data_IF_928839959517
#
_entry.id   IF_928839959517
#
_cell.length_a   1.000
_cell.length_b   1.000
_cell.length_c   1.000
_cell.angle_alpha   90.00
_cell.angle_beta   90.00
_cell.angle_gamma   90.00
#
_symmetry.space_group_name_H-M   'P 1'
#
loop_
_entity.id
_entity.type
_entity.pdbx_description
1 polymer ?
#
# COMPACT_ATOMS: atom_id res chain seq x y z
N UNK A 1 -1.51 -36.20 -58.50
CA UNK A 1 -2.75 -36.04 -58.12
C UNK A 1 -2.71 -34.98 -57.35
N UNK A 2 -3.40 -33.65 -57.68
CA UNK A 2 -4.06 -32.73 -57.44
C UNK A 2 -4.08 -31.95 -56.06
N UNK A 3 -3.53 -30.75 -55.42
CA UNK A 3 -3.90 -29.67 -55.03
C UNK A 3 -2.76 -28.58 -55.20
N UNK A 4 -2.09 -27.35 -56.06
CA UNK A 4 -3.21 -26.11 -56.24
C UNK A 4 -3.34 -25.34 -55.07
N UNK A 5 -2.41 -24.51 -54.91
CA UNK A 5 -2.65 -23.34 -55.19
C UNK A 5 -3.62 -21.95 -54.41
N UNK A 6 -3.69 -21.03 -53.89
CA UNK A 6 -3.63 -19.58 -54.13
C UNK A 6 -3.07 -18.93 -52.94
N UNK A 7 -2.06 -17.55 -53.50
CA UNK A 7 -1.80 -16.68 -52.78
C UNK A 7 -2.98 -15.43 -53.37
N UNK A 8 -3.85 -14.23 -53.40
CA UNK A 8 -3.60 -12.58 -53.88
C UNK A 8 -4.01 -12.09 -52.75
N UNK A 9 -3.25 -10.82 -52.66
CA UNK A 9 -3.83 -9.60 -52.44
C UNK A 9 -4.83 -9.08 -52.91
N UNK A 10 -5.83 -7.79 -52.21
CA UNK A 10 -5.54 -6.34 -52.43
C UNK A 10 -6.76 -5.65 -51.60
N UNK A 11 -6.74 -4.94 -51.25
CA UNK A 11 -7.42 -3.41 -51.10
C UNK A 11 -8.67 -3.29 -51.43
N UNK A 12 -9.57 -3.03 -50.38
CA UNK A 12 -10.44 -1.33 -51.55
C UNK A 12 -11.75 -1.15 -49.57
N UNK A 13 -11.30 0.53 -49.83
CA UNK A 13 -11.90 1.63 -49.11
C UNK A 13 -11.48 2.08 -47.81
N UNK A 14 -10.94 3.67 -48.03
CA UNK A 14 -11.74 4.41 -48.49
C UNK A 14 -12.76 4.76 -47.19
N UNK A 15 -13.00 5.77 -47.07
CA UNK A 15 -12.73 7.44 -46.93
C UNK A 15 -13.19 8.06 -45.30
N UNK A 16 -12.56 9.71 -45.48
CA UNK A 16 -13.34 11.00 -45.54
C UNK A 16 -13.16 10.96 -43.23
N UNK A 17 -13.13 11.94 -42.80
CA UNK A 17 -13.46 13.25 -43.28
C UNK A 17 -12.64 14.32 -42.48
N UNK A 18 -12.32 15.09 -42.48
CA UNK A 18 -12.15 16.90 -42.21
C UNK A 18 -12.95 16.99 -41.01
N UNK A 19 -11.63 18.19 -40.20
CA UNK A 19 -11.80 18.97 -39.70
C UNK A 19 -10.85 20.39 -39.49
N UNK A 20 -10.59 21.67 -40.50
CA UNK A 20 -10.09 22.34 -40.82
C UNK A 20 -11.02 23.64 -39.88
N UNK A 21 -9.66 24.26 -38.92
CA UNK A 21 -10.29 25.78 -38.84
C UNK A 21 -11.47 26.18 -37.99
N UNK A 22 -11.64 27.42 -36.89
CA UNK A 22 -10.69 28.72 -36.52
C UNK A 22 -11.31 28.92 -35.69
N UNK A 23 -10.29 30.31 -35.02
CA UNK A 23 -10.23 31.32 -34.13
C UNK A 23 -10.59 31.49 -32.53
N UNK A 24 -10.20 31.84 -31.82
CA UNK A 24 -9.75 33.32 -31.97
C UNK A 24 -8.60 34.29 -30.93
N UNK A 25 -8.14 35.25 -31.76
CA UNK A 25 -7.14 35.93 -30.61
C UNK A 25 -7.54 37.03 -29.82
N UNK A 26 -7.11 37.06 -28.06
CA UNK A 26 -7.04 38.52 -27.29
C UNK A 26 -5.54 38.61 -27.34
N UNK A 27 -4.42 39.52 -27.75
CA UNK A 27 -3.91 40.70 -27.65
C UNK A 27 -2.92 40.91 -26.01
N UNK A 28 -1.74 41.34 -26.54
CA UNK A 28 -0.67 41.85 -25.26
C UNK A 28 -0.49 41.91 -24.34
N UNK A 29 1.31 41.91 -24.10
CA UNK A 29 1.69 42.29 -23.23
C UNK A 29 2.77 41.82 -23.04
N UNK A 30 3.83 42.79 -23.81
CA UNK A 30 5.25 43.37 -23.70
C UNK A 30 6.31 42.23 -23.20
N UNK A 31 7.41 42.21 -24.15
CA UNK A 31 8.41 41.59 -23.85
C UNK A 31 9.32 41.57 -22.12
N UNK A 32 10.02 40.24 -22.23
CA UNK A 32 11.02 40.67 -21.08
C UNK A 32 11.97 39.24 -20.71
N UNK A 33 12.61 38.68 -21.38
CA UNK A 33 13.08 37.37 -21.33
C UNK A 33 13.68 36.73 -20.39
N UNK A 34 13.13 35.06 -20.62
CA UNK A 34 13.35 34.16 -19.95
C UNK A 34 15.29 33.72 -20.64
N UNK A 35 15.62 33.56 -19.62
CA UNK A 35 17.17 32.47 -19.37
C UNK A 35 17.04 31.96 -20.33
N UNK A 36 18.74 30.55 -21.01
CA UNK A 36 18.49 29.10 -20.38
C UNK A 36 19.89 29.31 -19.34
N UNK A 37 19.92 28.10 -18.66
CA UNK A 37 19.66 26.96 -18.80
C UNK A 37 19.59 26.31 -17.64
N UNK A 38 18.61 25.14 -17.42
CA UNK A 38 18.58 24.06 -16.10
C UNK A 38 19.57 23.37 -15.92
N UNK A 39 19.94 22.20 -15.01
CA UNK A 39 20.99 21.81 -14.61
C UNK A 39 20.95 20.12 -14.90
N UNK A 40 22.05 19.57 -14.85
CA UNK A 40 22.26 17.88 -14.94
C UNK A 40 21.90 17.19 -13.25
N UNK A 41 21.24 16.19 -13.47
CA UNK A 41 21.19 15.31 -12.83
C UNK A 41 21.84 14.83 -11.41
N UNK A 42 20.59 14.34 -10.39
CA UNK A 42 21.68 13.63 -9.38
C UNK A 42 21.45 13.35 -7.93
N UNK A 43 20.27 12.29 -8.23
CA UNK A 43 19.66 11.78 -6.73
C UNK A 43 20.36 11.48 -5.64
N UNK A 44 20.14 11.93 -4.91
CA UNK A 44 20.49 11.53 -2.99
C UNK A 44 19.71 10.44 -2.39
N UNK A 45 20.57 9.20 -1.53
CA UNK A 45 20.09 8.25 -1.22
C UNK A 45 20.93 8.52 0.70
N UNK A 46 20.12 8.04 0.71
CA UNK A 46 20.40 8.00 3.15
C UNK A 46 21.38 7.76 3.40
N UNK A 47 22.02 8.55 4.84
CA UNK A 47 22.01 7.55 6.33
C UNK A 47 23.21 8.37 7.24
N UNK A 48 22.93 8.89 8.36
CA UNK A 48 22.97 8.28 9.62
C UNK A 48 22.74 8.81 10.80
N UNK A 49 21.90 8.20 11.58
CA UNK A 49 22.56 8.15 13.10
C UNK A 49 22.21 9.21 14.23
N UNK A 50 21.27 9.56 14.92
CA UNK A 50 21.69 9.00 16.53
C UNK A 50 22.27 10.01 17.41
N UNK A 51 21.33 10.71 18.09
CA UNK A 51 21.57 10.96 19.68
C UNK A 51 20.46 11.70 19.93
N UNK A 52 19.91 11.39 21.58
CA UNK A 52 19.02 11.82 22.35
C UNK A 52 19.60 13.29 23.19
N UNK A 53 19.03 13.70 23.65
CA UNK A 53 18.67 14.18 25.08
C UNK A 53 17.71 15.05 25.22
N UNK A 54 16.78 14.02 26.65
CA UNK A 54 16.17 15.29 27.16
C UNK A 54 14.89 15.72 27.70
N UNK A 55 13.86 15.44 28.08
CA UNK A 55 12.56 15.87 28.84
C UNK A 55 13.00 17.63 29.27
N UNK A 56 11.96 18.22 28.63
CA UNK A 56 11.22 18.84 30.23
C UNK A 56 9.55 20.07 29.44
N UNK A 57 9.00 19.95 29.95
CA UNK A 57 8.01 20.98 30.01
C UNK A 57 6.54 21.20 29.47
N UNK A 58 5.46 20.85 29.54
CA UNK A 58 4.00 20.97 29.11
C UNK A 58 3.54 21.91 29.12
N UNK A 59 3.90 22.77 27.58
CA UNK A 59 2.74 23.74 27.18
C UNK A 59 1.55 23.28 26.33
N UNK A 60 0.11 23.46 26.92
CA UNK A 60 -0.68 22.82 25.95
C UNK A 60 0.00 23.90 24.46
N UNK A 61 -0.11 23.40 23.58
CA UNK A 61 -1.02 24.23 22.36
C UNK A 61 -1.02 23.41 21.03
N UNK A 62 -2.87 23.01 21.11
CA UNK A 62 -3.74 22.30 20.74
C UNK A 62 -3.20 23.21 19.23
N UNK A 63 -3.14 22.78 18.05
CA UNK A 63 -3.25 23.47 16.79
C UNK A 63 -4.19 23.13 16.52
N UNK A 64 -5.31 24.55 16.63
CA UNK A 64 -6.74 24.57 16.40
C UNK A 64 -6.26 25.30 15.00
N UNK A 65 -5.87 24.10 13.92
CA UNK A 65 -6.33 24.50 12.25
C UNK A 65 -7.79 24.76 12.18
N UNK A 66 -8.06 26.06 12.43
CA UNK A 66 -9.09 26.92 12.04
C UNK A 66 -9.22 27.32 10.70
N UNK A 67 -9.96 26.38 9.72
CA UNK A 67 -10.59 27.23 8.93
C UNK A 67 -11.28 28.52 9.10
N UNK A 68 -10.27 29.32 7.84
CA UNK A 68 -11.28 30.76 8.28
C UNK A 68 -12.81 31.35 7.79
N UNK A 69 -12.89 30.08 7.50
CA UNK A 69 -14.98 29.85 6.96
C UNK A 69 -15.36 29.61 8.72
N UNK A 70 -14.41 28.65 9.83
CA UNK A 70 -15.01 28.58 11.04
C UNK A 70 -14.26 29.45 11.84
N UNK A 71 -13.39 29.91 11.85
CA UNK A 71 -13.15 31.77 12.66
C UNK A 71 -14.36 32.60 12.47
N UNK A 72 -14.31 32.78 11.53
CA UNK A 72 -15.82 33.87 11.10
C UNK A 72 -17.32 33.42 11.83
N UNK A 73 -17.49 32.20 11.67
CA UNK A 73 -18.84 31.70 12.05
C UNK A 73 -18.87 31.87 14.26
N UNK A 74 -17.11 31.54 14.50
CA UNK A 74 -17.03 31.59 15.79
C UNK A 74 -17.35 33.15 16.24
N UNK A 75 -16.54 33.99 15.98
CA UNK A 75 -17.00 35.55 16.08
C UNK A 75 -18.46 36.12 16.10
N UNK A 76 -19.06 35.59 14.92
CA UNK A 76 -20.54 35.92 14.54
C UNK A 76 -21.45 35.18 15.52
N UNK A 77 -20.91 34.00 16.18
CA UNK A 77 -21.72 33.74 17.64
C UNK A 77 -21.67 34.38 18.59
N UNK A 78 -20.17 34.71 19.12
CA UNK A 78 -20.17 35.69 20.00
C UNK A 78 -20.78 36.78 19.71
N UNK A 79 -20.71 37.73 18.76
CA UNK A 79 -21.09 38.74 18.88
C UNK A 79 -22.79 38.59 19.17
N UNK A 80 -23.23 37.45 18.50
CA UNK A 80 -24.94 37.02 18.91
C UNK A 80 -24.89 36.81 20.43
N UNK A 81 -23.93 36.48 21.00
CA UNK A 81 -24.50 35.78 22.15
C UNK A 81 -24.10 37.28 22.98
N UNK A 82 -22.99 38.17 23.05
CA UNK A 82 -23.42 39.61 23.57
C UNK A 82 -23.76 40.14 23.46
N UNK A 83 -24.98 40.23 22.21
CA UNK A 83 -25.61 41.42 21.75
C UNK A 83 -27.44 40.76 22.54
N UNK A 84 -27.25 39.20 22.60
CA UNK A 84 -28.43 38.47 23.57
C UNK A 84 -27.96 38.60 24.76
N UNK A 85 -26.97 38.74 25.45
CA UNK A 85 -27.00 39.28 26.64
C UNK A 85 -27.43 40.85 27.03
N UNK A 86 -26.73 41.79 26.40
CA UNK A 86 -27.30 43.38 26.29
C UNK A 86 -28.93 43.32 25.97
N UNK A 87 -29.05 42.70 24.96
CA UNK A 87 -30.74 42.83 25.33
C UNK A 87 -31.32 42.00 26.45
N UNK A 88 -30.87 41.21 27.47
CA UNK A 88 -31.14 40.90 28.33
C UNK A 88 -31.24 41.71 29.68
N UNK A 89 -29.90 42.27 29.44
CA UNK A 89 -30.02 43.08 30.40
C UNK A 89 -30.63 44.74 29.90
N UNK A 90 -30.96 45.29 29.20
CA UNK A 90 -32.17 46.50 28.88
C UNK A 90 -33.29 46.24 28.19
N UNK A 91 -33.60 44.93 28.05
CA UNK A 91 -35.27 44.78 28.39
C UNK A 91 -35.87 45.33 29.37
N UNK A 92 -36.78 46.08 28.98
CA UNK A 92 -37.86 46.36 29.68
C UNK A 92 -39.47 45.36 30.08
N UNK A 93 -38.96 44.00 30.31
CA UNK A 93 -39.89 43.47 30.25
C UNK A 93 -40.00 42.73 31.66
N UNK A 94 -39.98 43.10 32.99
CA UNK A 94 -40.04 42.87 34.12
C UNK A 94 -41.62 43.30 34.00
N UNK A 95 -42.06 41.96 33.84
CA UNK A 95 -43.70 41.66 34.30
C UNK A 95 -43.56 42.08 35.87
N UNK A 96 -44.42 42.92 36.58
CA UNK A 96 -44.82 43.23 37.57
C UNK A 96 -45.81 42.28 38.00
N UNK A 97 -45.15 41.14 38.78
CA UNK A 97 -46.68 40.06 39.57
C UNK A 97 -47.92 40.80 39.98
N UNK A 98 -48.65 40.37 39.55
CA UNK A 98 -50.43 40.90 39.71
C UNK A 98 -50.34 41.38 41.31
N UNK A 99 -49.76 40.80 42.33
CA UNK A 99 -49.15 40.36 43.67
C UNK A 99 -48.56 41.95 44.45
N UNK A 100 -48.03 42.30 43.45
CA UNK A 100 -47.10 43.84 43.70
C UNK A 100 -48.01 44.82 44.25
N UNK A 101 -48.69 45.08 42.96
CA UNK A 101 -49.45 46.13 42.57
C UNK A 101 -50.52 46.40 43.23
N UNK A 102 -51.38 45.33 43.84
CA UNK A 102 -52.74 44.92 44.57
C UNK A 102 -52.22 45.45 45.59
N UNK A 103 -51.01 45.24 46.63
CA UNK A 103 -50.64 45.95 47.68
C UNK A 103 -50.48 47.44 48.25
N UNK A 104 -50.27 48.29 46.81
CA UNK A 104 -50.28 49.45 46.64
C UNK A 104 -51.44 50.19 46.38
N UNK A 105 -52.66 49.74 46.28
CA UNK A 105 -53.99 50.51 46.33
C UNK A 105 -54.77 50.15 47.29
N UNK A 106 -54.25 49.01 48.52
CA UNK A 106 -55.29 49.33 49.61
C UNK A 106 -54.55 50.00 50.75
N UNK A 107 -53.58 50.77 50.50
CA UNK A 107 -52.66 51.62 51.51
C UNK A 107 -52.81 53.05 51.86
N UNK A 108 -53.71 53.51 50.85
CA UNK A 108 -54.54 55.37 50.65
C UNK A 108 -56.20 55.25 50.18
N UNK A 109 -56.55 55.37 51.48
CA UNK A 109 -57.89 55.62 51.74
C UNK A 109 -58.32 55.69 53.32
N UNK A 110 -57.80 55.77 54.17
CA UNK A 110 -57.75 55.77 55.51
C UNK A 110 -58.30 57.56 56.46
N UNK A 111 -59.02 58.45 55.39
CA UNK A 111 -59.03 59.57 56.07
C UNK A 111 -60.76 59.71 55.47
N UNK A 112 -61.42 59.75 56.00
CA UNK A 112 -61.97 60.48 57.93
C UNK A 112 -63.72 60.30 58.02
N UNK A 113 -64.20 60.09 58.95
CA UNK A 113 -65.34 61.03 59.77
C UNK A 113 -66.51 61.09 59.18
N UNK A 114 -67.81 60.12 59.17
CA UNK A 114 -68.40 59.72 60.81
C UNK A 114 -68.60 61.47 61.80
N UNK A 115 -69.89 62.46 61.05
CA UNK A 115 -70.29 63.26 61.83
C UNK A 115 -71.81 63.93 61.21
N UNK A 116 -72.83 64.06 61.73
CA UNK A 116 -73.60 65.35 61.34
C UNK A 116 -75.37 64.66 61.42
N UNK A 117 -75.99 63.82 62.19
CA UNK A 117 -76.77 64.41 63.24
C UNK A 117 -77.13 65.70 63.09
N UNK A 118 -78.29 66.08 62.83
CA UNK A 118 -79.64 66.51 63.78
C UNK A 118 -80.62 65.93 63.62
N UNK A 119 -81.20 65.05 64.25
CA UNK A 119 -82.84 64.90 64.73
C UNK A 119 -83.28 65.96 65.22
N UNK A 120 -84.39 66.70 65.13
CA UNK A 120 -85.05 67.04 65.57
C UNK A 120 -85.29 68.69 66.40
N UNK A 121 -86.23 69.59 66.47
CA UNK A 121 -87.23 70.31 67.23
C UNK A 121 -88.16 70.80 66.38
N UNK A 122 -89.22 70.69 67.07
CA UNK A 122 -90.41 70.87 66.77
C UNK A 122 -90.29 72.82 67.71
N UNK A 123 -91.24 73.41 67.24
CA UNK A 123 -91.19 74.59 68.28
C UNK A 123 -92.61 75.27 67.45
N UNK A 124 -93.91 75.19 68.36
CA UNK A 124 -94.95 75.63 68.44
C UNK A 124 -95.28 77.02 67.80
N UNK A 125 -96.60 76.71 66.79
CA UNK A 125 -97.31 78.45 66.80
C UNK A 125 -98.17 77.56 66.28
N UNK A 126 -99.43 77.04 67.08
CA UNK A 126 -100.63 76.80 66.72
C UNK A 126 -101.67 78.44 66.05
N UNK A 127 -101.50 78.83 65.38
CA UNK A 127 -102.50 79.52 64.50
C UNK A 127 -102.38 79.96 63.22
N UNK A 128 -101.78 79.40 62.36
CA UNK A 128 -101.12 79.73 61.31
C UNK A 128 -101.47 78.60 60.05
N UNK A 129 -103.01 77.91 60.17
CA UNK A 129 -102.94 76.50 60.05
C UNK A 129 -103.72 76.20 58.63
N UNK A 130 -103.55 77.69 57.29
CA UNK A 130 -104.37 77.15 56.17
C UNK A 130 -103.30 78.08 54.90
N UNK A 131 -102.46 78.75 55.49
CA UNK A 131 -101.72 79.69 55.11
C UNK A 131 -100.12 79.01 54.43
N UNK A 132 -99.67 78.73 55.96
CA UNK A 132 -98.00 77.41 56.09
C UNK A 132 -98.59 76.07 54.88
N UNK A 133 -99.81 75.79 55.50
CA UNK A 133 -100.49 74.87 54.53
C UNK A 133 -100.43 74.80 52.93
N UNK A 134 -101.07 76.05 52.26
CA UNK A 134 -100.95 76.56 50.87
C UNK A 134 -99.39 76.85 50.35
N UNK A 135 -98.90 77.61 51.19
CA UNK A 135 -97.08 77.46 50.97
C UNK A 135 -96.59 76.19 50.87
N UNK A 136 -96.27 75.38 51.83
CA UNK A 136 -95.85 73.97 51.91
C UNK A 136 -96.48 73.21 50.99
N UNK A 137 -97.80 73.13 50.58
CA UNK A 137 -98.24 73.06 48.85
C UNK A 137 -98.04 73.17 47.96
N UNK A 138 -97.57 74.73 47.70
CA UNK A 138 -97.15 75.38 46.26
C UNK A 138 -95.43 74.66 46.40
N UNK A 139 -94.57 75.08 47.38
CA UNK A 139 -93.14 74.20 47.67
C UNK A 139 -93.20 72.77 47.25
N UNK A 140 -94.45 71.98 47.83
CA UNK A 140 -94.11 70.28 47.48
C UNK A 140 -94.71 70.22 46.18
N UNK A 141 -95.72 71.07 45.70
CA UNK A 141 -96.34 70.98 43.87
C UNK A 141 -94.62 71.32 43.42
N UNK A 142 -93.97 72.54 43.52
CA UNK A 142 -92.66 72.62 42.78
C UNK A 142 -91.80 71.40 42.89
N UNK A 143 -91.71 71.14 44.09
CA UNK A 143 -90.49 70.06 44.13
C UNK A 143 -91.11 68.75 43.35
N UNK A 144 -92.70 68.48 43.31
CA UNK A 144 -93.03 67.26 42.89
C UNK A 144 -93.07 67.53 41.40
N UNK A 145 -92.73 68.74 40.58
CA UNK A 145 -92.56 69.23 39.65
C UNK A 145 -91.09 69.27 39.26
N UNK A 146 -90.51 69.49 39.93
CA UNK A 146 -89.00 69.36 40.01
C UNK A 146 -88.44 68.27 39.80
N UNK A 147 -88.83 66.81 40.74
CA UNK A 147 -88.91 65.56 40.73
C UNK A 147 -89.16 64.89 39.46
N UNK A 148 -90.54 65.54 38.92
CA UNK A 148 -90.76 64.79 37.80
C UNK A 148 -89.78 65.30 36.86
N UNK A 149 -89.48 66.58 36.89
CA UNK A 149 -88.52 66.99 35.36
C UNK A 149 -87.23 65.71 35.65
N UNK A 150 -86.79 65.27 36.73
CA UNK A 150 -85.51 64.73 37.63
C UNK A 150 -85.96 63.16 36.80
N UNK A 151 -87.06 63.02 37.16
CA UNK A 151 -87.54 61.77 36.70
C UNK A 151 -87.69 61.57 34.92
N UNK A 152 -87.88 62.94 34.09
CA UNK A 152 -87.71 62.67 32.51
C UNK A 152 -86.56 62.79 32.25
N UNK A 153 -85.36 63.77 32.84
CA UNK A 153 -84.17 63.90 32.41
C UNK A 153 -83.14 62.86 33.01
N UNK A 154 -83.52 62.13 34.11
CA UNK A 154 -82.91 60.64 34.43
C UNK A 154 -83.60 59.27 33.38
N UNK A 155 -84.39 59.47 33.06
CA UNK A 155 -84.89 58.92 32.23
C UNK A 155 -84.37 58.77 31.18
N UNK A 156 -83.99 59.69 30.17
CA UNK A 156 -83.76 59.95 29.34
C UNK A 156 -81.80 59.36 29.16
N UNK A 157 -81.22 60.07 30.27
CA UNK A 157 -79.80 59.79 29.79
C UNK A 157 -79.76 58.50 30.21
N UNK A 158 -80.72 57.34 30.87
CA UNK A 158 -80.68 55.98 31.28
C UNK A 158 -80.65 55.58 29.77
N UNK A 159 -81.30 55.92 28.96
CA UNK A 159 -81.54 55.56 27.53
C UNK A 159 -80.55 55.46 26.82
N UNK A 160 -79.84 56.81 26.60
CA UNK A 160 -78.79 57.16 25.97
C UNK A 160 -77.76 56.10 26.60
N UNK A 161 -77.62 56.32 28.11
CA UNK A 161 -76.51 55.29 28.45
C UNK A 161 -76.44 53.60 27.87
N UNK A 162 -77.73 53.72 27.94
CA UNK A 162 -78.36 51.76 27.20
C UNK A 162 -78.42 51.91 26.40
N UNK A 163 -78.45 52.51 24.90
CA UNK A 163 -77.94 52.68 23.51
C UNK A 163 -76.68 53.10 23.25
N UNK A 164 -75.48 53.49 24.18
CA UNK A 164 -73.88 53.58 23.82
C UNK A 164 -73.48 52.30 24.61
N UNK A 165 -74.18 51.29 25.90
CA UNK A 165 -73.79 50.34 26.57
C UNK A 165 -74.15 49.08 25.13
N UNK A 166 -75.01 49.69 24.79
CA UNK A 166 -75.51 48.08 23.60
C UNK A 166 -74.25 48.22 21.94
N UNK A 167 -74.26 49.77 21.92
CA UNK A 167 -72.91 50.19 20.86
C UNK A 167 -71.43 49.20 21.17
N UNK A 168 -71.15 49.81 22.64
CA UNK A 168 -70.15 49.52 23.02
C UNK A 168 -69.99 47.77 23.46
N UNK A 169 -70.91 47.25 23.66
CA UNK A 169 -71.07 45.37 23.40
C UNK A 169 -70.95 45.30 22.04
N UNK A 170 -71.77 45.62 20.92
CA UNK A 170 -71.68 45.59 19.90
C UNK A 170 -70.10 45.27 19.18
N UNK A 171 -69.24 46.61 19.27
CA UNK A 171 -67.76 46.54 19.38
C UNK A 171 -66.90 46.22 20.01
N UNK A 172 -67.34 45.43 21.20
CA UNK A 172 -66.30 44.50 21.84
C UNK A 172 -66.40 43.14 20.97
N UNK A 173 -67.89 42.37 20.53
CA UNK A 173 -68.13 41.31 20.32
C UNK A 173 -67.30 41.27 19.02
N UNK A 174 -67.33 42.78 17.82
CA UNK A 174 -66.78 42.81 16.48
C UNK A 174 -65.17 42.71 16.99
N UNK A 175 -64.53 43.24 17.84
CA UNK A 175 -63.08 43.19 18.12
C UNK A 175 -62.96 41.73 19.18
N UNK A 176 -63.26 41.15 19.37
CA UNK A 176 -63.24 39.97 19.67
C UNK A 176 -63.12 38.73 19.16
N UNK A 177 -64.39 38.83 18.01
CA UNK A 177 -64.02 38.22 16.50
C UNK A 177 -63.03 38.60 16.11
N UNK A 178 -62.42 39.84 15.40
CA UNK A 178 -61.44 40.02 15.00
C UNK A 178 -59.98 39.24 15.82
N UNK A 179 -59.82 39.34 16.85
CA UNK A 179 -59.03 38.87 17.70
C UNK A 179 -58.85 37.25 17.18
N UNK A 180 -60.37 36.85 17.59
CA UNK A 180 -59.95 35.05 17.06
C UNK A 180 -59.44 34.90 15.55
N UNK A 181 -60.04 35.52 15.09
CA UNK A 181 -59.63 35.20 13.35
C UNK A 181 -58.17 35.81 12.97
N UNK A 182 -57.36 36.65 13.32
CA UNK A 182 -56.37 36.85 14.26
C UNK A 182 -55.39 35.71 14.16
N UNK A 183 -55.76 35.56 15.74
CA UNK A 183 -55.01 34.28 16.22
C UNK A 183 -55.31 32.91 15.20
N UNK A 184 -56.32 32.71 14.46
CA UNK A 184 -56.28 31.56 14.12
C UNK A 184 -55.85 31.49 12.89
N UNK A 185 -55.42 33.04 12.22
CA UNK A 185 -54.87 33.04 10.92
C UNK A 185 -53.21 32.92 11.59
N UNK A 186 -53.10 33.34 12.63
CA UNK A 186 -51.32 33.13 13.06
C UNK A 186 -50.98 31.48 13.07
N UNK A 187 -51.60 30.90 14.07
CA UNK A 187 -52.13 29.63 14.50
C UNK A 187 -51.96 28.64 12.76
N UNK A 188 -52.73 28.89 12.17
CA UNK A 188 -52.51 28.61 10.83
C UNK A 188 -51.37 28.88 10.04
N UNK A 189 -50.91 30.12 9.69
CA UNK A 189 -50.11 30.45 9.33
C UNK A 189 -48.85 29.53 9.89
N UNK A 190 -48.26 29.24 11.37
CA UNK A 190 -47.71 29.07 11.90
C UNK A 190 -47.61 27.48 12.05
N UNK A 191 -48.88 26.69 12.21
CA UNK A 191 -48.53 25.22 11.49
C UNK A 191 -48.21 24.87 10.09
N UNK A 192 -48.71 25.93 8.98
CA UNK A 192 -48.22 25.88 7.89
C UNK A 192 -46.93 26.03 7.31
N UNK A 193 -46.02 26.79 7.92
CA UNK A 193 -44.30 27.08 8.10
C UNK A 193 -44.12 25.46 9.04
N UNK A 194 -44.12 25.22 10.23
CA UNK A 194 -43.79 23.78 10.84
C UNK A 194 -43.95 22.74 10.08
N UNK A 195 -44.90 22.28 9.42
CA UNK A 195 -45.48 21.85 8.08
C UNK A 195 -44.29 21.61 6.83
N UNK A 196 -43.87 23.06 5.96
CA UNK A 196 -42.69 22.94 4.97
C UNK A 196 -41.26 22.83 5.15
N UNK A 197 -41.23 23.29 6.43
CA UNK A 197 -40.15 22.90 7.12
C UNK A 197 -39.64 21.68 7.55
N UNK A 198 -40.91 20.73 7.90
CA UNK A 198 -40.81 18.76 8.62
C UNK A 198 -40.77 18.44 7.01
N UNK A 199 -41.09 18.97 5.97
CA UNK A 199 -41.12 18.35 4.78
C UNK A 199 -39.68 18.68 3.78
N UNK A 200 -39.40 20.07 3.80
CA UNK A 200 -37.99 20.49 3.20
C UNK A 200 -36.73 19.59 4.14
N UNK A 201 -37.07 19.19 5.07
CA UNK A 201 -36.12 18.44 6.20
C UNK A 201 -36.18 17.05 5.74
N UNK A 202 -36.99 16.35 5.40
CA UNK A 202 -36.99 14.67 5.10
C UNK A 202 -36.58 15.18 3.94
N UNK A 203 -36.80 15.70 3.05
CA UNK A 203 -36.81 15.62 1.48
C UNK A 203 -34.73 15.90 1.43
N UNK A 204 -34.62 16.77 2.39
CA UNK A 204 -32.78 17.13 2.71
C UNK A 204 -32.61 15.59 2.95
N UNK A 205 -33.41 14.86 4.32
CA UNK A 205 -32.60 13.59 4.88
C UNK A 205 -32.82 12.27 4.11
N UNK A 206 -33.33 12.62 3.07
CA UNK A 206 -33.52 11.57 1.70
C UNK A 206 -32.61 11.79 0.88
N UNK A 207 -31.69 12.63 0.81
CA UNK A 207 -31.26 13.23 -0.34
C UNK A 207 -29.71 13.26 0.11
N UNK A 208 -29.92 13.43 1.48
CA UNK A 208 -28.19 12.83 2.40
C UNK A 208 -28.47 11.19 2.39
N UNK A 209 -29.07 10.38 2.71
CA UNK A 209 -29.09 9.06 2.58
C UNK A 209 -28.80 8.56 0.69
N UNK A 210 -29.63 9.46 -0.36
CA UNK A 210 -29.13 8.62 -1.35
C UNK A 210 -27.39 8.94 -1.62
N UNK A 211 -26.85 9.74 -1.63
CA UNK A 211 -25.68 10.11 -1.39
C UNK A 211 -24.90 9.12 -0.20
N UNK A 212 -25.23 9.37 1.11
CA UNK A 212 -24.15 8.17 1.37
C UNK A 212 -24.38 6.72 0.39
N UNK A 213 -25.65 6.58 0.26
CA UNK A 213 -25.84 5.06 -0.73
C UNK A 213 -24.64 5.11 -1.99
N UNK A 214 -24.69 5.95 -2.29
CA UNK A 214 -23.79 6.15 -3.50
C UNK A 214 -22.46 6.55 -3.27
N UNK A 215 -22.12 7.10 -2.42
CA UNK A 215 -20.37 6.81 -1.87
C UNK A 215 -20.22 5.79 -1.41
N UNK A 216 -21.18 4.97 -0.61
CA UNK A 216 -20.93 3.77 0.31
C UNK A 216 -20.61 2.51 -0.97
N UNK A 217 -21.63 2.33 -1.87
CA UNK A 217 -21.14 1.72 -3.47
C UNK A 217 -19.90 1.97 -3.86
N UNK A 218 -19.94 3.37 -4.01
CA UNK A 218 -18.36 3.64 -4.93
C UNK A 218 -16.82 3.37 -3.95
N UNK A 219 -17.28 3.43 -2.93
CA UNK A 219 -16.12 2.81 -1.50
C UNK A 219 -16.22 1.32 -1.99
N UNK A 220 -17.16 0.33 -2.02
CA UNK A 220 -17.31 -0.61 -2.16
C UNK A 220 -16.51 -1.79 -4.05
N UNK A 221 -16.98 -0.98 -4.67
CA UNK A 221 -16.66 -0.87 -6.09
C UNK A 221 -14.61 -0.84 -6.38
N UNK A 222 -14.15 0.30 -5.30
CA UNK A 222 -12.89 0.48 -5.08
C UNK A 222 -12.30 -0.60 -4.22
N UNK A 223 -13.00 -0.60 -3.36
CA UNK A 223 -12.27 -1.57 -2.63
C UNK A 223 -11.78 -3.05 -3.36
N UNK A 224 -13.36 -3.50 -4.16
CA UNK A 224 -13.14 -4.96 -5.05
C UNK A 224 -12.05 -4.26 -5.90
N UNK A 225 -12.18 -3.77 -7.12
CA UNK A 225 -11.02 -3.34 -8.09
C UNK A 225 -9.47 -3.41 -7.22
N UNK A 226 -9.36 -2.92 -6.51
CA UNK A 226 -8.01 -2.65 -5.20
C UNK A 226 -7.78 -4.17 -4.93
N UNK A 227 -8.85 -4.85 -4.98
CA UNK A 227 -8.26 -6.22 -4.36
C UNK A 227 -8.05 -7.12 -5.38
N UNK A 228 -8.94 -6.77 -6.91
CA UNK A 228 -8.20 -7.97 -7.96
C UNK A 228 -6.73 -7.35 -8.56
N UNK A 229 -6.44 -5.60 -8.52
CA UNK A 229 -5.26 -5.22 -8.73
C UNK A 229 -4.36 -5.94 -7.49
N UNK A 230 -4.25 -6.11 -6.38
CA UNK A 230 -3.50 -6.82 -5.55
C UNK A 230 -3.65 -8.59 -5.76
N UNK A 231 -4.28 -9.02 -6.16
CA UNK A 231 -4.37 -10.10 -7.10
C UNK A 231 -3.07 -10.27 -7.79
N UNK A 232 -3.93 -9.81 -9.29
CA UNK A 232 -2.78 -9.48 -10.32
C UNK A 232 -1.22 -9.34 -10.29
N UNK A 233 -1.55 -7.89 -9.02
CA UNK A 233 0.01 -7.62 -8.70
C UNK A 233 0.94 -9.04 -8.35
N UNK A 234 0.37 -9.83 -7.19
CA UNK A 234 1.04 -11.05 -6.71
C UNK A 234 0.96 -12.16 -7.28
N UNK A 235 0.22 -12.26 -8.25
CA UNK A 235 0.77 -13.16 -9.70
C UNK A 235 1.34 -12.93 -10.42
N UNK A 236 1.45 -11.54 -10.85
CA UNK A 236 2.93 -10.62 -11.92
C UNK A 236 4.12 -11.32 -10.87
N UNK A 237 4.09 -10.69 -9.91
CA UNK A 237 5.36 -11.10 -8.71
C UNK A 237 6.66 -12.39 -8.70
N UNK A 238 4.99 -13.51 -8.31
CA UNK A 238 5.27 -14.65 -9.39
C UNK A 238 6.27 -15.18 -9.95
N UNK A 239 5.52 -14.62 -11.10
CA UNK A 239 5.74 -15.16 -12.75
C UNK A 239 7.28 -14.67 -12.74
N UNK A 240 7.42 -13.14 -12.09
CA UNK A 240 8.67 -12.48 -12.34
C UNK A 240 9.62 -13.39 -11.38
N UNK A 241 9.72 -14.03 -10.29
CA UNK A 241 10.32 -14.13 -9.61
C UNK A 241 10.87 -15.88 -10.26
N UNK A 242 9.97 -16.68 -11.11
CA UNK A 242 10.16 -17.72 -12.16
C UNK A 242 11.09 -17.56 -12.97
N UNK A 243 10.86 -16.34 -14.06
CA UNK A 243 11.36 -16.38 -15.02
C UNK A 243 13.46 -15.64 -13.96
N UNK A 244 13.14 -15.44 -13.16
CA UNK A 244 14.08 -14.77 -12.24
C UNK A 244 15.45 -16.01 -12.01
N UNK A 245 14.56 -17.20 -11.55
CA UNK A 245 14.87 -18.11 -11.39
C UNK A 245 15.72 -19.39 -12.31
N UNK A 246 14.46 -19.02 -13.21
CA UNK A 246 15.06 -19.32 -14.99
C UNK A 246 16.15 -19.35 -15.27
N UNK A 247 16.23 -17.43 -15.40
CA UNK A 247 17.72 -17.02 -15.96
C UNK A 247 18.80 -16.88 -15.11
N UNK A 248 18.55 -17.31 -14.03
CA UNK A 248 19.99 -17.51 -12.86
C UNK A 248 20.04 -19.22 -13.64
N UNK A 249 19.53 -20.23 -13.32
CA UNK A 249 19.10 -21.69 -13.65
C UNK A 249 20.63 -21.85 -14.87
N UNK A 250 19.96 -20.48 -16.39
CA UNK A 250 20.29 -20.62 -17.66
C UNK A 250 21.79 -20.08 -17.65
N UNK A 251 22.45 -18.99 -16.68
CA UNK A 251 23.79 -18.16 -16.66
C UNK A 251 24.48 -19.20 -15.94
N UNK A 252 24.13 -19.97 -15.14
CA UNK A 252 24.83 -21.16 -13.89
C UNK A 252 25.46 -22.21 -15.19
N UNK A 253 24.39 -22.78 -16.04
CA UNK A 253 24.77 -23.57 -17.49
C UNK A 253 25.35 -23.03 -18.27
N UNK A 254 25.06 -21.88 -18.50
CA UNK A 254 25.83 -21.13 -20.00
C UNK A 254 27.91 -20.59 -19.23
N UNK A 255 27.67 -20.56 -18.07
CA UNK A 255 29.23 -20.62 -17.30
C UNK A 255 29.61 -21.60 -17.02
N UNK A 256 29.01 -23.36 -16.50
CA UNK A 256 29.98 -24.26 -16.52
C UNK A 256 30.32 -25.03 -17.91
N UNK A 257 29.48 -24.30 -18.82
CA UNK A 257 29.78 -25.03 -20.12
C UNK A 257 30.54 -23.92 -20.70
N UNK A 258 30.36 -23.02 -20.60
CA UNK A 258 32.24 -22.00 -21.09
C UNK A 258 32.89 -22.47 -19.94
N UNK A 259 33.15 -22.56 -18.97
CA UNK A 259 34.51 -23.31 -18.34
C UNK A 259 35.10 -24.47 -19.07
N UNK A 260 33.71 -25.61 -18.97
CA UNK A 260 34.42 -26.66 -20.03
C UNK A 260 35.37 -26.35 -21.42
N UNK A 261 34.29 -25.78 -22.06
CA UNK A 261 34.59 -25.31 -23.57
C UNK A 261 36.57 -24.99 -23.31
N UNK A 262 36.95 -23.56 -22.40
CA UNK A 262 37.78 -23.24 -21.96
C UNK A 262 39.16 -24.14 -21.34
N UNK A 263 38.49 -25.23 -20.44
CA UNK A 263 39.74 -26.72 -20.29
C UNK A 263 39.75 -27.06 -21.69
N UNK A 264 39.17 -27.41 -22.30
CA UNK A 264 39.19 -28.29 -23.44
C UNK A 264 39.95 -27.45 -24.52
N UNK A 265 40.10 -26.21 -24.82
CA UNK A 265 40.54 -25.64 -25.47
C UNK A 265 41.77 -24.85 -25.04
N UNK A 266 42.55 -25.25 -23.56
CA UNK A 266 43.58 -25.33 -22.95
C UNK A 266 44.31 -26.49 -23.04
N UNK A 267 43.22 -27.56 -23.26
CA UNK A 267 44.46 -29.21 -23.58
C UNK A 267 45.14 -28.83 -25.13
N UNK A 268 43.87 -28.55 -25.92
CA UNK A 268 44.01 -28.11 -27.34
C UNK A 268 45.45 -27.55 -27.34
N UNK A 269 45.21 -26.57 -27.08
CA UNK A 269 46.45 -25.45 -26.89
C UNK A 269 47.68 -26.14 -26.80
N UNK A 270 47.80 -27.06 -25.64
CA UNK A 270 49.04 -27.36 -24.98
C UNK A 270 49.07 -28.77 -26.32
N UNK A 271 48.24 -29.50 -26.41
CA UNK A 271 49.13 -30.66 -27.44
C UNK A 271 49.27 -29.98 -28.73
N UNK A 272 48.72 -28.65 -29.27
CA UNK A 272 49.49 -27.77 -30.47
C UNK A 272 50.72 -27.67 -30.01
N UNK A 273 51.09 -27.01 -29.31
CA UNK A 273 52.51 -26.75 -28.22
C UNK A 273 53.46 -27.96 -28.48
N UNK A 274 53.13 -28.95 -28.11
CA UNK A 274 53.84 -30.57 -27.92
C UNK A 274 54.18 -30.43 -29.54
N UNK A 275 53.20 -30.95 -30.21
CA UNK A 275 53.11 -31.02 -31.66
C UNK A 275 54.42 -30.09 -32.35
N UNK A 276 54.05 -28.85 -32.30
CA UNK A 276 55.14 -28.07 -32.98
C UNK A 276 57.01 -28.31 -32.16
N UNK A 277 56.48 -28.48 -31.02
CA UNK A 277 58.02 -29.11 -30.38
C UNK A 277 58.44 -30.16 -30.74
N UNK A 278 57.91 -31.34 -31.07
CA UNK A 278 58.22 -32.38 -31.71
C UNK A 278 58.39 -32.26 -32.94
N UNK A 279 58.16 -31.61 -33.88
CA UNK A 279 58.55 -31.14 -35.41
C UNK A 279 59.38 -29.94 -35.62
N UNK A 280 59.95 -29.16 -34.12
CA UNK A 280 61.31 -28.42 -34.61
C UNK A 280 62.19 -29.41 -33.53
N UNK A 281 61.95 -30.26 -32.41
CA UNK A 281 62.90 -31.36 -32.09
C UNK A 281 63.64 -32.20 -33.54
N UNK A 282 62.93 -32.63 -34.17
CA UNK A 282 62.79 -33.84 -35.67
C UNK A 282 63.58 -32.78 -36.43
N UNK A 283 63.38 -32.01 -36.44
CA UNK A 283 64.17 -30.79 -37.80
C UNK A 283 65.86 -30.81 -37.03
N UNK A 284 65.87 -30.37 -35.67
CA UNK A 284 66.86 -30.04 -35.18
C UNK A 284 68.20 -31.58 -35.40
N UNK A 285 66.99 -32.71 -35.08
CA UNK A 285 68.36 -33.74 -35.29
C UNK A 285 68.40 -33.86 -36.58
N UNK A 286 67.57 -33.84 -37.50
CA UNK A 286 68.18 -34.09 -38.84
C UNK A 286 68.84 -32.95 -39.01
N UNK A 287 69.22 -31.87 -39.29
CA UNK A 287 69.69 -31.08 -39.13
C UNK A 287 71.30 -31.68 -38.86
N UNK A 288 71.41 -31.48 -37.03
CA UNK A 288 72.31 -32.18 -36.76
C UNK A 288 72.83 -33.66 -36.94
N UNK A 289 72.33 -34.62 -37.45
CA UNK A 289 72.65 -35.29 -38.45
C UNK A 289 73.27 -35.27 -39.89
N UNK A 290 72.65 -34.46 -40.41
CA UNK A 290 73.39 -33.84 -41.69
C UNK A 290 74.69 -33.27 -41.47
N UNK A 291 74.84 -32.44 -40.14
CA UNK A 291 76.17 -31.83 -40.24
C UNK A 291 77.12 -33.15 -40.32
N UNK A 292 76.81 -34.03 -39.09
CA UNK A 292 77.66 -35.44 -38.91
C UNK A 292 78.04 -36.16 -40.20
N UNK A 293 77.50 -36.14 -41.06
CA UNK A 293 77.03 -37.08 -42.41
C UNK A 293 78.32 -35.98 -43.12
N UNK A 294 78.35 -34.71 -43.00
CA UNK A 294 79.00 -34.25 -43.53
C UNK A 294 80.41 -34.06 -42.83
N UNK A 295 80.53 -34.10 -41.74
CA UNK A 295 81.95 -34.33 -40.96
C UNK A 295 82.68 -35.46 -41.29
N UNK A 296 81.65 -36.71 -41.70
CA UNK A 296 81.82 -38.10 -41.98
C UNK A 296 82.71 -38.40 -43.74
N UNK A 297 81.81 -37.25 -44.65
CA UNK A 297 82.45 -37.30 -45.41
C UNK A 297 83.76 -36.48 -46.24
N UNK A 298 83.56 -35.23 -44.88
CA UNK A 298 85.10 -34.81 -44.85
C UNK A 298 86.40 -35.49 -44.60
N UNK A 299 85.91 -36.42 -43.39
CA UNK A 299 87.27 -37.13 -42.72
C UNK A 299 87.17 -38.07 -43.99
N UNK A 300 86.21 -39.06 -44.80
CA UNK A 300 86.68 -39.92 -45.44
C UNK A 300 87.67 -39.11 -46.65
N UNK A 301 87.02 -37.91 -47.13
CA UNK A 301 87.50 -37.47 -48.76
C UNK A 301 89.09 -37.21 -48.09
N UNK A 302 89.35 -36.90 -46.72
CA UNK A 302 91.18 -36.90 -46.22
C UNK A 302 91.68 -37.90 -46.27
N UNK A 303 90.76 -39.15 -45.58
CA UNK A 303 91.47 -40.51 -45.36
C UNK A 303 91.65 -40.97 -47.10
N UNK A 304 91.12 -40.61 -47.84
CA UNK A 304 91.09 -40.86 -49.54
C UNK A 304 92.82 -40.12 -49.94
N UNK A 305 92.76 -38.96 -49.47
CA UNK A 305 94.20 -38.16 -49.91
C UNK A 305 95.31 -38.85 -48.82
N UNK A 306 94.98 -39.08 -47.69
CA UNK A 306 96.14 -39.92 -47.00
C UNK A 306 96.52 -41.16 -47.36
N UNK A 307 95.71 -42.12 -48.13
CA UNK A 307 95.89 -43.11 -48.38
C UNK A 307 96.77 -43.14 -49.82
N UNK A 308 95.97 -42.21 -50.77
CA UNK A 308 96.80 -41.77 -51.69
C UNK A 308 98.23 -41.43 -51.95
N UNK A 309 98.44 -40.41 -50.57
CA UNK A 309 99.83 -40.08 -50.58
C UNK A 309 100.51 -41.45 -49.38
N UNK A 310 100.09 -42.16 -48.90
CA UNK A 310 100.80 -43.08 -48.44
C UNK A 310 101.17 -44.43 -49.54
N UNK A 311 100.48 -44.34 -50.28
CA UNK A 311 100.51 -45.52 -51.25
C UNK A 311 101.72 -44.79 -52.19
N UNK A 312 101.86 -43.42 -52.40
CA UNK A 312 103.07 -42.51 -53.28
C UNK A 312 104.08 -43.05 -52.28
N UNK A 313 104.37 -43.69 -50.44
CA UNK A 313 105.79 -43.56 -49.97
C UNK A 313 105.65 -45.32 -49.58
N UNK A 314 104.93 -45.98 -49.60
CA UNK A 314 105.23 -47.39 -49.31
C UNK A 314 104.52 -48.77 -51.11
N UNK A 315 105.66 -49.27 -50.87
CA UNK A 315 105.75 -50.40 -51.30
C UNK A 315 106.12 -51.50 -50.55
N UNK A 316 105.39 -52.09 -49.79
CA UNK A 316 106.27 -53.46 -49.61
C UNK A 316 105.55 -54.23 -48.59
N UNK A 317 105.11 -55.46 -49.18
CA UNK A 317 105.16 -56.64 -47.95
C UNK A 317 103.58 -57.13 -47.58
N UNK A 318 102.92 -58.15 -48.57
CA UNK A 318 101.47 -58.48 -47.83
C UNK A 318 102.63 -60.04 -46.83
N UNK A 319 101.66 -60.72 -46.43
CA UNK A 319 101.39 -62.40 -46.65
C UNK A 319 101.89 -62.95 -44.66
N UNK A 320 100.60 -62.57 -43.47
CA UNK A 320 101.29 -64.18 -43.19
C UNK A 320 99.66 -64.62 -42.49
N UNK A 321 98.77 -65.42 -43.31
CA UNK A 321 97.09 -65.60 -42.68
C UNK A 321 97.31 -67.22 -42.61
N UNK A 322 98.13 -68.01 -42.31
CA UNK A 322 97.45 -69.63 -42.33
C UNK A 322 97.59 -69.92 -40.76
N UNK A 323 98.37 -69.27 -39.94
CA UNK A 323 97.70 -69.71 -38.51
C UNK A 323 96.70 -69.14 -37.95
N UNK A 324 96.09 -67.74 -38.42
CA UNK A 324 94.97 -67.36 -38.01
C UNK A 324 93.33 -67.95 -38.05
N UNK A 325 93.82 -68.63 -39.59
CA UNK A 325 92.38 -69.26 -39.45
C UNK A 325 91.77 -70.89 -38.65
N UNK A 326 93.13 -71.31 -37.81
CA UNK A 326 92.61 -72.21 -36.67
C UNK A 326 91.82 -71.49 -35.63
N UNK A 327 92.45 -70.36 -35.52
CA UNK A 327 91.97 -69.93 -34.03
C UNK A 327 90.61 -69.24 -34.33
N UNK A 328 89.90 -68.79 -35.45
CA UNK A 328 89.53 -68.16 -35.90
C UNK A 328 88.35 -69.10 -35.81
N UNK A 329 88.13 -70.31 -36.79
CA UNK A 329 87.42 -71.15 -36.48
C UNK A 329 87.21 -72.03 -35.20
N UNK A 330 87.91 -71.64 -33.63
CA UNK A 330 87.59 -72.09 -32.73
C UNK A 330 86.77 -71.10 -32.04
N UNK A 331 87.07 -69.85 -31.99
CA UNK A 331 86.62 -68.67 -31.57
C UNK A 331 85.03 -68.95 -32.30
N UNK A 332 85.11 -69.31 -33.77
CA UNK A 332 83.07 -69.13 -34.37
C UNK A 332 83.07 -70.13 -33.81
N UNK A 333 82.78 -70.94 -33.33
CA UNK A 333 82.31 -72.46 -32.71
C UNK A 333 81.92 -71.81 -31.21
N UNK A 334 82.87 -71.38 -30.97
CA UNK A 334 82.23 -70.48 -29.20
C UNK A 334 81.15 -69.70 -29.41
N UNK A 335 81.59 -68.82 -30.40
CA UNK A 335 80.12 -67.76 -30.64
C UNK A 335 79.12 -68.11 -31.05
N UNK A 336 79.21 -68.73 -31.95
CA UNK A 336 77.91 -70.09 -32.62
C UNK A 336 77.10 -70.53 -31.16
N UNK A 337 78.07 -71.18 -30.49
CA UNK A 337 77.17 -71.52 -28.90
C UNK A 337 76.62 -70.76 -28.01
N UNK A 338 77.49 -69.39 -28.08
CA UNK A 338 76.79 -68.34 -27.20
C UNK A 338 75.63 -67.79 -28.13
N UNK A 339 76.03 -67.64 -29.07
CA UNK A 339 74.34 -67.02 -29.73
C UNK A 339 73.27 -68.01 -29.74
N UNK A 340 73.83 -69.55 -29.59
CA UNK A 340 72.82 -70.39 -29.53
C UNK A 340 72.17 -70.38 -28.30
N UNK A 341 72.81 -70.03 -26.69
CA UNK A 341 72.45 -69.41 -26.07
C UNK A 341 71.68 -68.58 -25.32
N UNK A 342 72.54 -67.57 -25.88
CA UNK A 342 71.31 -66.03 -26.15
C UNK A 342 69.81 -65.65 -26.71
N UNK A 343 70.27 -66.88 -27.97
CA UNK A 343 69.01 -67.02 -28.40
C UNK A 343 68.08 -67.81 -28.10
N UNK A 344 68.07 -68.68 -26.75
CA UNK A 344 67.55 -69.37 -25.82
C UNK A 344 66.79 -68.71 -24.72
N UNK A 345 67.81 -67.92 -23.78
CA UNK A 345 67.68 -66.93 -22.65
C UNK A 345 67.06 -65.78 -23.41
N UNK A 346 67.00 -65.28 -24.51
CA UNK A 346 65.88 -64.56 -25.03
C UNK A 346 64.37 -65.18 -25.32
N UNK A 347 64.60 -66.23 -25.95
CA UNK A 347 63.38 -67.00 -26.03
C UNK A 347 62.44 -67.06 -24.52
N UNK A 348 63.31 -67.68 -23.78
CA UNK A 348 63.10 -67.70 -22.15
C UNK A 348 62.17 -66.53 -21.58
N UNK A 349 63.15 -65.44 -22.08
CA UNK A 349 62.97 -63.89 -21.94
C UNK A 349 61.46 -63.61 -21.74
N UNK A 350 61.15 -63.71 -23.22
CA UNK A 350 60.14 -63.32 -23.88
C UNK A 350 58.94 -63.65 -23.17
N UNK A 351 59.12 -65.70 -23.04
CA UNK A 351 57.90 -66.52 -22.24
C UNK A 351 57.46 -65.93 -20.80
N UNK A 352 58.27 -65.36 -20.28
CA UNK A 352 58.40 -64.87 -18.94
C UNK A 352 57.67 -63.47 -19.08
N UNK A 353 57.86 -62.74 -19.93
CA UNK A 353 57.59 -61.36 -20.00
C UNK A 353 55.80 -61.88 -20.70
N UNK A 354 55.68 -62.40 -21.50
CA UNK A 354 54.18 -63.26 -21.65
C UNK A 354 53.64 -63.40 -20.62
N UNK A 355 54.39 -64.53 -19.46
CA UNK A 355 53.37 -65.10 -18.77
C UNK A 355 53.29 -63.85 -17.07
N UNK A 356 54.23 -62.52 -17.07
CA UNK A 356 54.29 -61.52 -16.33
C UNK A 356 53.05 -60.75 -16.99
N UNK A 357 53.05 -59.98 -18.57
CA UNK A 357 51.79 -59.68 -19.13
C UNK A 357 50.21 -60.18 -18.63
N UNK A 358 50.50 -61.55 -18.62
CA UNK A 358 49.26 -62.51 -18.47
C UNK A 358 48.52 -62.29 -17.15
N UNK A 359 49.61 -62.16 -15.91
CA UNK A 359 49.68 -61.93 -14.55
C UNK A 359 49.03 -60.78 -13.71
N UNK A 360 49.54 -59.57 -14.82
CA UNK A 360 49.23 -57.88 -15.15
C UNK A 360 47.21 -57.76 -15.11
N UNK A 361 47.38 -58.70 -16.39
CA UNK A 361 46.13 -58.30 -17.28
C UNK A 361 45.05 -59.14 -16.32
N UNK A 362 45.53 -60.32 -15.55
CA UNK A 362 44.77 -60.81 -14.74
C UNK A 362 44.09 -60.25 -13.38
N UNK A 363 45.53 -59.54 -13.01
CA UNK A 363 44.85 -58.63 -11.86
C UNK A 363 44.47 -57.39 -12.24
N UNK A 364 44.41 -56.89 -12.77
CA UNK A 364 43.86 -55.70 -13.28
C UNK A 364 42.40 -55.87 -13.64
N UNK A 365 41.98 -57.36 -14.25
CA UNK A 365 40.77 -57.17 -14.44
C UNK A 365 40.14 -57.94 -13.13
N UNK A 366 40.73 -58.60 -11.89
CA UNK A 366 40.20 -59.03 -10.97
C UNK A 366 40.14 -57.48 -9.76
N UNK A 367 41.04 -56.39 -10.07
CA UNK A 367 40.95 -55.13 -9.61
C UNK A 367 39.44 -54.32 -10.33
N UNK A 368 39.53 -54.69 -11.33
CA UNK A 368 37.93 -53.98 -12.49
C UNK A 368 36.58 -54.85 -11.69
N UNK A 369 37.09 -56.05 -11.62
CA UNK A 369 35.79 -56.86 -10.97
C UNK A 369 35.10 -56.59 -9.51
N UNK A 370 36.26 -56.10 -9.14
CA UNK A 370 36.01 -55.80 -7.61
C UNK A 370 35.84 -54.43 -7.40
N UNK A 371 36.19 -53.11 -8.35
CA UNK A 371 35.81 -52.35 -8.55
C UNK A 371 33.48 -51.73 -8.78
N UNK A 372 33.50 -52.75 -9.49
CA UNK A 372 32.67 -53.24 -10.03
C UNK A 372 31.51 -53.95 -8.85
N UNK A 373 32.12 -54.23 -7.88
CA UNK A 373 31.28 -55.26 -6.53
C UNK A 373 31.18 -53.98 -5.85
N UNK A 374 32.20 -53.04 -5.41
CA UNK A 374 31.98 -51.86 -4.74
C UNK A 374 31.02 -51.10 -5.24
N UNK A 375 30.65 -50.92 -6.72
CA UNK A 375 30.03 -50.08 -7.16
C UNK A 375 28.28 -50.38 -7.23
N UNK A 376 28.17 -51.63 -6.54
CA UNK A 376 27.03 -52.15 -6.36
C UNK A 376 26.64 -52.09 -5.25
N UNK A 377 27.35 -52.15 -3.97
CA UNK A 377 27.22 -51.72 -2.61
C UNK A 377 27.00 -49.75 -2.24
N UNK A 378 27.54 -49.26 -3.33
CA UNK A 378 27.22 -47.75 -3.46
C UNK A 378 25.79 -47.78 -4.31
N UNK A 379 25.60 -48.30 -4.80
CA UNK A 379 24.18 -48.39 -5.43
C UNK A 379 23.10 -48.47 -4.21
N UNK A 380 23.53 -49.34 -3.48
CA UNK A 380 22.46 -50.09 -2.14
C UNK A 380 21.93 -48.73 -1.67
N UNK A 381 22.86 -47.60 -1.30
CA UNK A 381 22.57 -46.48 0.03
C UNK A 381 22.19 -45.41 -1.14
N UNK A 382 22.27 -45.62 -3.01
CA UNK A 382 21.63 -44.03 -3.24
C UNK A 382 19.83 -45.27 -3.44
N UNK A 383 19.74 -46.34 -3.68
CA UNK A 383 18.37 -46.80 -3.54
C UNK A 383 18.05 -46.63 -2.46
N UNK A 384 18.58 -46.62 -1.63
CA UNK A 384 18.07 -46.36 0.33
C UNK A 384 17.34 -44.50 0.28
N UNK A 385 17.83 -44.02 -0.71
CA UNK A 385 17.61 -42.52 -0.43
C UNK A 385 16.51 -42.23 -1.71
N UNK A 386 16.39 -42.98 -2.50
CA UNK A 386 14.90 -42.80 -3.40
C UNK A 386 13.87 -43.21 -2.69
N UNK A 387 14.50 -44.59 -1.58
CA UNK A 387 12.95 -44.75 -1.12
C UNK A 387 12.10 -43.75 0.47
N UNK A 388 13.32 -42.96 0.99
CA UNK A 388 12.27 -41.82 1.49
C UNK A 388 11.82 -40.94 0.48
N UNK A 389 10.36 -41.38 -0.28
CA UNK A 389 9.59 -40.38 -1.41
C UNK A 389 9.91 -39.48 -0.68
N UNK A 390 9.58 -38.48 -1.89
CA UNK A 390 9.08 -37.09 -1.19
C UNK A 390 7.61 -37.02 -1.37
N UNK A 391 7.10 -38.07 -0.91
CA UNK A 391 5.64 -38.37 -0.80
C UNK A 391 5.62 -38.45 0.50
N UNK A 392 6.41 -39.46 1.04
CA UNK A 392 6.57 -39.48 2.47
C UNK A 392 7.09 -38.30 3.09
N UNK A 393 7.90 -37.25 2.47
CA UNK A 393 8.61 -36.71 3.10
C UNK A 393 7.13 -35.49 3.37
N UNK A 394 6.36 -35.05 2.24
CA UNK A 394 5.43 -34.17 1.86
C UNK A 394 4.37 -34.93 3.21
N UNK A 395 4.00 -35.76 2.97
CA UNK A 395 3.17 -36.46 3.90
C UNK A 395 3.63 -36.13 5.90
N UNK A 396 4.54 -36.15 5.60
CA UNK A 396 5.44 -35.95 7.32
C UNK A 396 5.01 -34.68 7.56
N UNK A 397 5.23 -33.81 6.57
CA UNK A 397 5.21 -32.08 6.98
C UNK A 397 4.18 -31.65 6.89
N UNK A 398 2.77 -31.99 5.84
CA UNK A 398 1.35 -32.14 6.23
C UNK A 398 0.77 -32.20 7.40
N UNK A 399 0.79 -33.49 7.67
CA UNK A 399 1.12 -33.88 9.50
C UNK A 399 1.07 -32.95 10.55
N UNK A 400 2.67 -32.61 10.41
CA UNK A 400 3.25 -31.50 11.18
C UNK A 400 2.82 -30.11 10.94
N UNK A 401 2.17 -29.79 10.04
CA UNK A 401 1.27 -28.38 9.52
C UNK A 401 -0.24 -28.95 10.30
N UNK A 402 -0.55 -29.89 10.29
CA UNK A 402 -2.16 -30.19 10.82
C UNK A 402 -2.15 -29.71 12.36
N UNK A 403 -1.03 -30.85 13.25
CA UNK A 403 -0.79 -30.46 14.70
C UNK A 403 -0.32 -29.00 14.90
N UNK A 404 0.61 -28.19 14.23
CA UNK A 404 0.78 -26.75 14.46
C UNK A 404 -0.19 -26.18 14.37
N UNK A 405 -1.36 -26.40 13.38
CA UNK A 405 -2.65 -25.61 13.48
C UNK A 405 -3.65 -25.80 15.08
N UNK A 406 -3.34 -27.08 14.78
CA UNK A 406 -4.35 -27.67 15.92
C UNK A 406 -3.87 -27.17 17.50
N UNK A 407 -2.49 -26.49 17.19
CA UNK A 407 -1.81 -26.01 18.34
C UNK A 407 -1.90 -24.75 18.86
N UNK A 408 -2.05 -24.19 17.45
CA UNK A 408 -2.18 -22.86 17.76
C UNK A 408 -3.48 -22.33 18.17
N UNK A 409 -4.86 -23.14 17.38
CA UNK A 409 -5.99 -22.89 18.30
C UNK A 409 -6.36 -23.27 19.25
N UNK A 410 -5.50 -24.42 19.76
CA UNK A 410 -5.78 -24.34 21.27
C UNK A 410 -5.00 -23.78 22.50
N UNK A 411 -4.01 -23.14 21.79
CA UNK A 411 -3.40 -21.88 22.47
C UNK A 411 -4.26 -20.64 22.34
N UNK A 412 -4.65 -20.46 21.45
CA UNK A 412 -5.89 -19.24 21.24
C UNK A 412 -6.73 -19.66 21.96
N UNK A 413 -7.43 -20.59 22.12
CA UNK A 413 -8.27 -21.15 23.06
C UNK A 413 -8.09 -21.10 25.35
N UNK A 414 -6.77 -21.33 24.87
CA UNK A 414 -5.96 -21.04 26.19
C UNK A 414 -6.08 -19.39 26.78
N UNK A 415 -5.14 -18.88 25.07
CA UNK A 415 -5.60 -17.39 25.83
C UNK A 415 -6.33 -16.29 25.85
N UNK A 416 -7.74 -16.66 25.24
CA UNK A 416 -8.85 -16.14 25.55
C UNK A 416 -9.38 -16.81 26.89
N UNK A 417 -9.61 -17.77 27.57
CA UNK A 417 -10.03 -18.34 28.37
C UNK A 417 -8.92 -17.45 29.94
N UNK A 418 -7.54 -17.14 29.12
CA UNK A 418 -6.50 -16.87 30.70
C UNK A 418 -7.35 -14.80 30.49
N UNK A 419 -7.35 -14.58 29.34
CA UNK A 419 -7.77 -13.15 29.50
C UNK A 419 -9.03 -13.09 29.96
N UNK A 420 -10.39 -13.66 29.69
CA UNK A 420 -11.40 -13.95 30.53
C UNK A 420 -11.40 -14.00 32.02
N UNK A 421 -10.42 -14.92 32.55
CA UNK A 421 -10.80 -15.50 34.19
C UNK A 421 -9.39 -14.40 35.05
N UNK A 422 -8.13 -14.28 34.12
CA UNK A 422 -7.18 -13.89 35.53
C UNK A 422 -6.08 -13.16 34.01
N UNK A 423 -6.22 -12.12 33.64
CA UNK A 423 -5.34 -11.60 32.34
C UNK A 423 -3.45 -11.57 33.03
N UNK A 424 -3.32 -11.75 34.46
CA UNK A 424 -2.26 -11.12 35.23
C UNK A 424 -1.10 -12.68 34.66
N UNK A 425 -2.07 -13.62 34.29
CA UNK A 425 -1.26 -14.71 34.04
C UNK A 425 -0.29 -14.25 32.68
N UNK A 426 -0.47 -13.61 31.92
CA UNK A 426 -0.12 -13.17 30.52
C UNK A 426 1.18 -12.31 30.73
N UNK A 427 1.24 -11.59 31.68
CA UNK A 427 2.39 -10.49 32.14
C UNK A 427 3.42 -10.93 32.06
N UNK A 428 4.27 -10.80 31.20
CA UNK A 428 6.22 -11.13 30.57
C UNK A 428 6.67 -9.69 32.07
N UNK A 429 6.74 -10.00 33.20
CA UNK A 429 7.37 -9.64 34.34
C UNK A 429 9.23 -9.75 34.07
N UNK A 430 9.22 -8.14 33.46
CA UNK A 430 10.63 -8.07 33.05
C UNK A 430 11.54 -7.69 34.28
#
# INVERSE_FOLDING_TARGET
>A
MYNRSETSDYSTRSSASLNEEQFEDYGEGEDGDYTPSSPYLGSSVSSSAGQSPRKMRHAGNQMDVFCSQCCKRVSLLNDLENRLKNLKTNSPNRKISSTAFGRQLLHNSNLSSINGSTEDLFHDSIDSCEIDITEKVSYLNKKVTELENEILMNGDVKSKLKQENIQLVHRIHELEEQLKDQEARAENMMEEELRRHREAYSRLEKDKNTQIELLTNRVYQLEEENGEMAINMNRLKAQTEKLDEERQRMTDKLEDTSLRLKDEMDVYKKMMDKLRQNRNEFQRERDTMQELIEDLRQELEHLQIYKLEAERMGHGRRSSISLSEYSTRTRESELEQEVKRLKQENQKLREQNEDLNGQLLSLSLHEAKTLFATQTKAQSLAMEIDHASRDQLMEALKEQEDINFRLRQYMDKIIVSILDHNPSILEIKN
#
